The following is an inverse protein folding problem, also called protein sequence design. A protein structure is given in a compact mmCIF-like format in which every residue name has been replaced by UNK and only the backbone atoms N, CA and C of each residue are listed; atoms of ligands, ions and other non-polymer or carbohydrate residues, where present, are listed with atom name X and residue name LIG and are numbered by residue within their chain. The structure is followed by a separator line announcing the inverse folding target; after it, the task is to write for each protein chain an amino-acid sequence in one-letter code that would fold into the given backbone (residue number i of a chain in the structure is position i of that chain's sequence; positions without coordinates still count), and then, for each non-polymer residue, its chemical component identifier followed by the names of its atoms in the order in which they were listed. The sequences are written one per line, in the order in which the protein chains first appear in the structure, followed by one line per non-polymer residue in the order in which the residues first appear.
data_IF_592168901211
#
_entry.id   IF_592168901211
#
_cell.length_a   1.000
_cell.length_b   1.000
_cell.length_c   1.000
_cell.angle_alpha   90.00
_cell.angle_beta   90.00
_cell.angle_gamma   90.00
#
_symmetry.space_group_name_H-M   'P 1'
#
loop_
_entity.id
_entity.type
_entity.pdbx_description
1 polymer ?
#
# COMPACT_ATOMS: atom_id res chain seq x y z
N UNK A 1 -21.93 -13.77 -6.54
CA UNK A 1 -23.23 -14.57 -5.77
C UNK A 1 -22.95 -14.69 -4.85
N UNK A 2 -23.37 -14.40 -3.69
CA UNK A 2 -23.76 -14.43 -1.53
C UNK A 2 -22.12 -14.50 -1.25
N UNK A 3 -21.96 -13.46 -0.69
CA UNK A 3 -21.30 -13.29 0.63
C UNK A 3 -22.13 -13.65 2.14
N UNK A 4 -21.52 -14.18 2.78
CA UNK A 4 -21.94 -14.86 3.87
C UNK A 4 -21.89 -13.47 5.31
N UNK A 5 -22.98 -12.84 5.23
CA UNK A 5 -23.32 -12.29 5.95
C UNK A 5 -23.83 -13.27 7.11
N UNK A 6 -22.93 -12.94 8.36
CA UNK A 6 -23.12 -13.57 9.79
C UNK A 6 -24.13 -12.53 10.31
N UNK A 7 -25.19 -13.62 10.95
CA UNK A 7 -26.86 -12.68 11.01
C UNK A 7 -26.54 -11.85 12.32
N UNK A 8 -25.66 -11.90 13.41
CA UNK A 8 -25.30 -11.50 14.82
C UNK A 8 -24.54 -10.15 14.49
N UNK A 9 -24.04 -9.25 13.14
CA UNK A 9 -23.15 -8.74 14.01
C UNK A 9 -21.97 -9.07 15.00
N UNK A 10 -21.24 -9.81 15.12
CA UNK A 10 -20.12 -10.73 15.74
C UNK A 10 -19.15 -10.45 14.57
N UNK A 11 -17.89 -9.78 15.50
CA UNK A 11 -16.93 -9.94 14.39
C UNK A 11 -16.38 -10.97 14.45
N UNK A 12 -15.49 -11.41 13.60
CA UNK A 12 -15.24 -12.99 13.67
C UNK A 12 -13.54 -13.19 13.90
N UNK A 13 -13.84 -14.03 15.22
CA UNK A 13 -12.56 -14.24 15.54
C UNK A 13 -11.27 -14.64 14.86
N UNK A 14 -10.10 -13.84 15.25
CA UNK A 14 -8.67 -14.83 14.19
C UNK A 14 -8.82 -15.81 13.88
N UNK A 15 -8.78 -16.51 13.47
CA UNK A 15 -8.94 -17.63 13.03
C UNK A 15 -10.15 -18.60 12.46
N UNK A 16 -10.91 -17.82 12.11
CA UNK A 16 -12.18 -18.39 11.74
C UNK A 16 -12.69 -18.44 10.00
N UNK A 17 -11.77 -18.15 9.22
CA UNK A 17 -11.53 -17.93 8.16
C UNK A 17 -11.39 -19.14 7.39
N UNK A 18 -11.95 -20.18 6.54
CA UNK A 18 -11.52 -21.11 5.74
C UNK A 18 -10.00 -21.37 5.62
N UNK A 19 -9.30 -22.55 5.77
CA UNK A 19 -7.61 -22.57 5.48
C UNK A 19 -7.91 -22.73 4.10
N UNK A 20 -7.74 -21.28 3.61
CA UNK A 20 -7.29 -21.87 2.01
C UNK A 20 -6.01 -21.90 1.68
N UNK A 21 -5.85 -23.47 1.35
CA UNK A 21 -5.03 -24.22 0.69
C UNK A 21 -3.94 -23.66 -0.13
N UNK A 22 -3.31 -22.66 -0.30
CA UNK A 22 -2.35 -22.14 -1.41
C UNK A 22 -1.57 -23.11 -1.74
N UNK A 23 -1.07 -23.31 -3.11
CA UNK A 23 -0.73 -24.16 -3.80
C UNK A 23 0.95 -24.38 -3.10
N UNK A 24 1.26 -25.40 -3.40
CA UNK A 24 3.08 -25.26 -2.53
C UNK A 24 3.71 -24.29 -3.72
N UNK A 25 4.74 -23.22 -3.00
CA UNK A 25 5.08 -22.26 -3.98
C UNK A 25 6.53 -22.51 -4.72
N UNK A 26 6.28 -22.44 -6.59
CA UNK A 26 6.81 -23.05 -6.88
C UNK A 26 7.60 -21.63 -7.96
N UNK A 27 9.02 -21.69 -7.94
CA UNK A 27 9.52 -20.35 -8.64
C UNK A 27 8.95 -20.41 -10.40
N UNK A 28 8.72 -19.10 -10.33
CA UNK A 28 8.45 -18.80 -11.88
C UNK A 28 9.98 -19.01 -12.75
N UNK A 29 9.88 -19.55 -14.01
CA UNK A 29 11.22 -20.30 -14.99
C UNK A 29 12.11 -19.10 -14.93
N UNK A 30 11.44 -17.28 -14.94
CA UNK A 30 12.31 -16.13 -15.16
C UNK A 30 13.49 -16.44 -13.92
N UNK A 31 12.86 -16.98 -12.83
CA UNK A 31 14.10 -16.61 -11.79
C UNK A 31 14.79 -17.93 -11.62
N UNK A 32 14.81 -19.19 -12.30
CA UNK A 32 15.42 -20.18 -12.25
C UNK A 32 16.89 -19.98 -12.28
N UNK A 33 17.31 -19.16 -13.43
CA UNK A 33 19.02 -19.00 -13.31
C UNK A 33 19.32 -17.45 -12.66
N UNK A 34 18.84 -16.99 -11.93
CA UNK A 34 18.97 -15.49 -11.34
C UNK A 34 18.97 -15.87 -9.62
N UNK A 35 20.22 -16.29 -8.99
CA UNK A 35 19.89 -16.89 -7.40
C UNK A 35 20.44 -15.37 -6.58
N UNK A 36 20.28 -14.04 -7.34
CA UNK A 36 20.24 -12.75 -6.54
C UNK A 36 18.87 -12.90 -6.24
N UNK A 37 17.95 -12.76 -7.65
CA UNK A 37 16.42 -12.72 -7.58
C UNK A 37 16.10 -14.02 -6.52
N UNK A 38 15.85 -14.88 -6.68
CA UNK A 38 15.75 -16.08 -5.93
C UNK A 38 16.39 -15.83 -4.31
N UNK A 39 17.46 -15.20 -3.95
CA UNK A 39 17.79 -15.05 -2.37
C UNK A 39 16.53 -13.89 -2.09
N UNK A 40 16.50 -12.89 -2.67
CA UNK A 40 15.85 -12.17 -2.54
C UNK A 40 14.00 -12.34 -2.40
N UNK A 41 13.99 -13.04 -2.88
CA UNK A 41 12.20 -13.63 -2.71
C UNK A 41 12.34 -14.72 -1.65
N UNK A 42 13.46 -14.85 -1.23
CA UNK A 42 13.59 -16.38 -0.03
C UNK A 42 13.50 -15.68 1.49
N UNK A 43 13.96 -14.33 1.43
CA UNK A 43 14.21 -14.09 2.70
C UNK A 43 13.06 -14.12 3.84
N UNK A 44 12.69 -14.46 4.74
CA UNK A 44 12.03 -14.80 5.58
C UNK A 44 11.81 -13.38 6.72
N UNK A 45 12.86 -13.28 7.11
CA UNK A 45 13.25 -12.64 8.62
C UNK A 45 14.13 -11.42 8.26
N UNK A 46 13.56 -10.31 9.21
CA UNK A 46 14.67 -9.25 9.44
C UNK A 46 15.00 -8.02 8.28
N UNK A 47 14.94 -7.19 8.82
CA UNK A 47 15.61 -5.74 7.69
C UNK A 47 16.45 -6.24 6.58
N UNK A 48 15.86 -5.70 5.65
CA UNK A 48 16.49 -5.91 4.34
C UNK A 48 16.74 -4.42 3.19
N UNK A 49 17.51 -4.13 2.80
CA UNK A 49 17.64 -3.45 1.17
C UNK A 49 18.27 -3.38 0.31
N UNK A 50 17.21 -3.90 -0.46
CA UNK A 50 17.48 -4.21 -2.18
C UNK A 50 17.97 -3.31 -2.64
N UNK A 51 19.31 -2.99 -3.39
CA UNK A 51 19.88 -1.88 -3.84
C UNK A 51 19.85 -2.60 -5.73
N UNK A 52 18.96 -1.75 -6.55
CA UNK A 52 18.73 -2.57 -7.75
C UNK A 52 19.15 -1.58 -8.91
N UNK A 53 19.57 -1.76 -10.02
CA UNK A 53 19.09 -0.15 -11.28
C UNK A 53 17.76 -0.32 -11.73
N UNK A 54 17.22 0.78 -12.23
CA UNK A 54 16.09 1.00 -13.13
C UNK A 54 15.69 -0.40 -14.13
N UNK A 55 14.43 -0.98 -14.27
CA UNK A 55 13.92 -2.19 -15.43
C UNK A 55 14.61 -3.78 -14.58
N UNK A 56 15.33 -3.58 -13.20
CA UNK A 56 15.82 -5.15 -12.95
C UNK A 56 14.65 -5.50 -12.12
N UNK A 57 13.88 -5.58 -12.54
CA UNK A 57 12.73 -6.44 -11.96
C UNK A 57 11.84 -6.37 -10.74
N UNK A 58 12.43 -4.94 -9.77
CA UNK A 58 12.46 -5.09 -8.52
C UNK A 58 11.04 -5.48 -7.85
N UNK A 59 10.10 -4.57 -9.04
CA UNK A 59 8.21 -4.96 -8.43
C UNK A 59 7.89 -6.07 -8.71
N UNK A 60 8.66 -7.08 -9.77
CA UNK A 60 7.90 -8.23 -10.23
C UNK A 60 8.71 -9.11 -8.88
N UNK A 61 9.71 -8.94 -8.14
CA UNK A 61 10.10 -9.49 -7.26
C UNK A 61 9.47 -9.58 -6.23
N UNK A 62 8.64 -8.74 -5.54
CA UNK A 62 8.21 -7.71 -4.64
C UNK A 62 6.82 -8.39 -4.46
N UNK A 63 6.13 -8.88 -5.89
CA UNK A 63 4.89 -9.19 -6.29
C UNK A 63 5.13 -10.93 -5.63
N UNK A 64 6.35 -11.75 -6.48
CA UNK A 64 6.44 -12.82 -5.85
C UNK A 64 6.93 -12.89 -4.54
N UNK A 65 7.34 -12.14 -3.60
CA UNK A 65 7.09 -12.31 -2.55
C UNK A 65 5.90 -11.84 -1.67
N UNK A 66 5.10 -12.06 -2.05
CA UNK A 66 3.81 -12.37 -1.44
C UNK A 66 3.18 -13.19 -2.02
N UNK A 67 3.32 -13.35 -2.85
CA UNK A 67 3.23 -15.20 -3.54
C UNK A 67 3.91 -16.48 -2.49
N UNK A 68 5.03 -15.92 -2.51
CA UNK A 68 5.78 -17.06 -1.55
C UNK A 68 5.52 -16.94 0.04
N UNK A 69 4.92 -15.69 0.39
CA UNK A 69 4.70 -15.47 1.91
C UNK A 69 3.16 -16.12 2.29
N UNK A 70 2.35 -16.06 1.27
CA UNK A 70 0.98 -16.67 1.38
C UNK A 70 0.92 -18.26 1.50
N UNK A 71 2.03 -18.48 0.85
CA UNK A 71 2.60 -20.16 0.51
C UNK A 71 3.12 -20.44 1.81
N UNK A 72 3.39 -20.10 2.61
CA UNK A 72 4.04 -20.26 4.07
C UNK A 72 3.42 -20.10 5.13
N UNK A 73 2.12 -19.78 4.85
CA UNK A 73 0.79 -19.48 5.76
C UNK A 73 1.00 -18.15 6.52
N UNK A 74 1.69 -17.33 5.67
CA UNK A 74 1.30 -15.68 6.25
C UNK A 74 -0.13 -15.30 5.83
N UNK A 75 -1.05 -14.37 6.21
CA UNK A 75 -2.52 -13.66 5.89
C UNK A 75 -1.84 -12.33 4.78
N UNK A 76 -2.74 -12.37 3.91
CA UNK A 76 -2.81 -11.27 3.51
C UNK A 76 -2.80 -9.80 4.52
N UNK A 77 -3.85 -10.18 5.01
CA UNK A 77 -4.09 -9.13 5.98
C UNK A 77 -3.09 -8.64 6.79
N UNK A 78 -1.78 -9.62 7.40
CA UNK A 78 -0.65 -9.15 7.76
C UNK A 78 0.57 -8.50 6.95
N UNK A 79 0.35 -8.53 5.75
CA UNK A 79 1.04 -8.00 4.72
C UNK A 79 0.82 -6.59 4.47
N UNK A 80 1.81 -5.89 4.06
CA UNK A 80 1.53 -4.10 3.48
C UNK A 80 2.71 -4.32 2.39
N UNK A 81 1.81 -3.53 1.13
CA UNK A 81 3.09 -3.46 0.19
C UNK A 81 3.10 -1.94 0.05
N UNK A 82 3.76 -1.34 -0.02
CA UNK A 82 3.93 -0.11 -0.19
C UNK A 82 4.74 0.56 -0.85
N UNK A 83 4.68 1.84 -2.00
CA UNK A 83 5.13 2.36 -3.35
C UNK A 83 5.02 3.67 -3.14
N UNK A 84 6.29 4.50 -4.24
CA UNK A 84 5.99 5.89 -4.15
C UNK A 84 4.79 6.50 -5.01
N UNK A 85 4.16 5.38 -5.61
CA UNK A 85 3.18 6.69 -6.60
C UNK A 85 2.01 5.13 -6.77
N UNK A 86 1.16 5.86 -6.81
CA UNK A 86 -0.41 5.40 -7.21
C UNK A 86 -0.10 4.41 -8.20
N UNK A 87 0.29 4.61 -9.88
CA UNK A 87 0.96 4.16 -10.76
C UNK A 87 1.38 2.66 -10.58
N UNK A 88 2.52 2.80 -9.52
CA UNK A 88 3.02 1.74 -9.30
C UNK A 88 2.66 1.25 -8.58
N UNK A 89 1.68 1.17 -7.31
CA UNK A 89 0.65 0.31 -6.63
C UNK A 89 -0.29 -0.34 -7.44
N UNK A 90 -1.23 0.20 -8.59
CA UNK A 90 -2.08 -0.56 -9.76
C UNK A 90 -0.64 -1.69 -10.31
N UNK A 91 0.10 -1.11 -10.75
CA UNK A 91 0.98 -2.17 -11.27
C UNK A 91 1.23 -3.18 -10.66
N UNK A 92 1.84 -3.28 -9.14
CA UNK A 92 2.48 -3.96 -8.17
C UNK A 92 1.31 -5.07 -8.10
N UNK A 93 -0.68 -4.54 -7.62
CA UNK A 93 -1.61 -5.09 -7.25
C UNK A 93 -2.24 -5.71 -8.65
N UNK A 94 -1.61 -5.68 -10.02
CA UNK A 94 -1.82 -6.95 -10.99
C UNK A 94 -1.30 -7.78 -11.33
N UNK A 95 0.42 -7.52 -10.80
CA UNK A 95 1.36 -8.69 -10.75
C UNK A 95 1.05 -9.60 -9.81
N UNK A 96 1.05 -9.21 -8.47
CA UNK A 96 0.13 -10.47 -7.32
C UNK A 96 -1.17 -10.68 -8.28
N UNK A 97 -2.32 -10.51 -8.10
CA UNK A 97 -2.89 -10.94 -9.15
C UNK A 97 -3.22 -12.01 -9.93
N UNK A 98 -2.36 -11.50 -10.82
CA UNK A 98 -1.84 -12.58 -12.04
C UNK A 98 -1.35 -13.68 -11.30
N UNK A 99 -0.23 -13.62 -10.40
CA UNK A 99 0.55 -14.62 -9.91
C UNK A 99 -0.46 -15.53 -9.02
N UNK A 100 -1.26 -14.58 -8.13
CA UNK A 100 -2.00 -15.60 -7.72
C UNK A 100 -3.20 -16.63 -8.40
N UNK A 101 -3.44 -16.12 -10.00
CA UNK A 101 -4.97 -16.50 -10.39
C UNK A 101 -6.25 -15.72 -9.78
N UNK A 102 -5.78 -14.78 -9.40
CA UNK A 102 -7.20 -14.53 -8.14
C UNK A 102 -8.11 -13.30 -9.21
N UNK A 103 -8.93 -13.38 -9.54
CA UNK A 103 -10.24 -12.35 -10.05
C UNK A 103 -10.55 -11.91 -8.77
N UNK A 104 -10.90 -10.18 -8.78
CA UNK A 104 -11.35 -9.74 -7.39
C UNK A 104 -10.42 -8.88 -6.80
N UNK A 105 -11.59 -8.51 -5.45
CA UNK A 105 -10.53 -7.51 -4.31
C UNK A 105 -9.57 -8.81 -3.72
N UNK A 106 -8.40 -8.22 -3.18
CA UNK A 106 -7.70 -9.15 -2.12
C UNK A 106 -7.73 -8.14 -0.81
N UNK A 107 -7.66 -8.93 0.24
CA UNK A 107 -7.68 -7.71 1.08
C UNK A 107 -6.32 -7.18 1.88
N UNK A 108 -4.94 -7.47 1.19
CA UNK A 108 -3.75 -6.94 0.77
C UNK A 108 -3.74 -5.98 0.64
N UNK A 109 -3.77 -4.63 1.29
CA UNK A 109 -2.52 -3.47 1.12
C UNK A 109 -1.94 -3.19 0.38
N UNK A 110 -1.73 -2.74 -1.14
CA UNK A 110 -0.93 -2.21 -1.94
C UNK A 110 -1.17 -0.46 -2.35
N UNK A 111 -0.51 0.13 -1.54
CA UNK A 111 -0.87 1.59 -2.25
C UNK A 111 0.21 2.67 -1.58
N UNK A 112 0.32 4.17 -1.72
CA UNK A 112 1.52 4.57 -1.22
C UNK A 112 1.81 4.76 0.14
N UNK A 113 2.50 5.69 0.32
CA UNK A 113 2.65 5.85 2.07
C UNK A 113 1.06 6.75 2.20
N UNK A 114 0.92 7.61 1.79
CA UNK A 114 -0.16 8.81 2.10
C UNK A 114 -1.01 8.10 2.20
N UNK A 115 -1.73 7.55 1.60
CA UNK A 115 -2.68 6.16 1.25
C UNK A 115 -3.03 5.43 2.65
N UNK A 116 -1.84 4.72 2.93
CA UNK A 116 -1.82 3.96 3.97
C UNK A 116 -1.93 4.56 5.55
N UNK A 117 -1.21 5.90 5.80
CA UNK A 117 -1.47 7.16 6.80
C UNK A 117 -3.11 7.21 7.27
N UNK A 118 -3.17 7.87 6.22
CA UNK A 118 -4.76 8.10 5.65
C UNK A 118 -5.76 7.31 6.26
N UNK A 119 -5.96 5.79 5.66
CA UNK A 119 -6.79 4.65 6.49
C UNK A 119 -6.25 4.48 7.36
N UNK A 120 -4.41 4.27 7.81
CA UNK A 120 -4.60 4.11 9.84
C UNK A 120 -5.49 5.19 10.40
N UNK A 121 -4.84 6.47 10.19
CA UNK A 121 -5.77 7.48 10.96
C UNK A 121 -7.50 7.16 10.72
N UNK A 122 -7.93 7.25 9.62
CA UNK A 122 -9.45 6.83 9.71
C UNK A 122 -10.35 5.44 10.89
N UNK A 123 -9.27 4.94 10.12
CA UNK A 123 -9.76 3.33 10.59
C UNK A 123 -9.58 3.54 12.05
N UNK A 124 -8.43 3.73 12.74
CA UNK A 124 -7.86 3.58 14.13
C UNK A 124 -9.03 4.92 15.05
N UNK A 125 -9.69 5.95 14.01
CA UNK A 125 -10.22 6.97 15.00
C UNK A 125 -9.35 8.17 15.39
N UNK A 126 -8.29 7.90 15.17
CA UNK A 126 -7.02 9.41 15.07
C UNK A 126 -7.87 10.14 14.55
N UNK A 127 -8.49 10.53 13.62
CA UNK A 127 -9.36 11.81 13.19
C UNK A 127 -10.76 11.48 12.81
N UNK A 128 -11.83 12.23 13.04
CA UNK A 128 -12.94 12.35 12.70
C UNK A 128 -13.31 11.93 11.71
N UNK A 129 -14.35 11.12 10.81
CA UNK A 129 -14.68 10.53 9.71
C UNK A 129 -14.63 11.89 9.00
N UNK A 130 -15.39 12.62 9.23
CA UNK A 130 -15.87 14.17 8.53
C UNK A 130 -14.55 14.87 8.15
N UNK A 131 -13.07 14.28 8.55
CA UNK A 131 -12.02 15.22 8.38
C UNK A 131 -11.43 14.83 6.98
N UNK A 132 -11.47 16.13 5.90
CA UNK A 132 -10.90 16.42 4.53
C UNK A 132 -9.64 16.46 4.68
N UNK A 133 -8.55 16.19 4.09
CA UNK A 133 -7.24 15.57 3.65
C UNK A 133 -7.06 17.29 2.41
N UNK A 134 -7.10 18.69 3.18
CA UNK A 134 -6.61 19.33 1.83
C UNK A 134 -5.14 19.50 1.65
N UNK A 135 -5.09 19.78 0.41
CA UNK A 135 -3.42 20.14 -0.48
C UNK A 135 -3.20 21.25 -0.22
N UNK A 136 -2.09 21.83 -0.25
CA UNK A 136 -1.26 22.88 -0.32
C UNK A 136 -1.45 24.28 -0.91
N UNK A 137 -2.68 23.70 -2.20
CA UNK A 137 -3.40 25.10 -3.23
C UNK A 137 -4.91 25.22 -2.34
N UNK A 138 -5.20 24.05 -2.09
CA UNK A 138 -6.55 24.41 -1.22
C UNK A 138 -6.07 24.58 0.39
N UNK A 139 -5.21 25.03 0.89
CA UNK A 139 -4.99 25.43 2.30
C UNK A 139 -4.66 26.86 2.00
N UNK A 140 -3.95 27.02 1.10
CA UNK A 140 -3.69 28.75 0.34
C UNK A 140 -4.80 29.41 -0.08
N UNK A 141 -5.86 28.58 -0.57
CA UNK A 141 -6.93 29.46 -1.17
C UNK A 141 -7.78 29.82 0.49
N UNK A 142 -7.89 28.69 1.70
CA UNK A 142 -8.49 29.08 2.85
C UNK A 142 -7.96 29.79 3.39
N UNK A 143 -6.61 30.24 3.51
CA UNK A 143 -5.83 31.21 3.96
C UNK A 143 -5.88 32.74 3.49
N UNK A 144 -6.42 32.34 2.14
CA UNK A 144 -6.28 33.55 1.57
C UNK A 144 -7.82 34.05 1.66
N UNK A 145 -9.11 33.77 2.03
CA UNK A 145 -10.12 33.89 2.25
C UNK A 145 -10.19 34.11 4.19
N UNK A 146 -9.26 33.46 4.30
CA UNK A 146 -9.83 34.34 5.78
C UNK A 146 -8.83 35.53 6.38
N UNK A 147 -7.46 35.64 5.55
CA UNK A 147 -7.01 37.03 5.72
C UNK A 147 -6.88 38.11 4.76
N UNK A 148 -7.83 37.60 3.91
CA UNK A 148 -8.01 38.91 2.62
C UNK A 148 -7.20 38.90 1.77
N UNK A 149 -6.40 37.79 1.64
CA UNK A 149 -4.92 37.94 0.68
C UNK A 149 -5.33 37.84 -0.86
N UNK A 150 -4.55 38.87 -1.98
CA UNK A 150 -5.20 38.15 -3.46
C UNK A 150 -4.26 37.70 -3.62
N UNK A 151 -5.05 36.55 -4.55
CA UNK A 151 -3.43 35.61 -4.93
C UNK A 151 -2.47 36.16 -6.04
N UNK A 152 -1.10 35.24 -5.34
CA UNK A 152 0.04 36.29 -5.98
C UNK A 152 0.56 37.28 -4.94
N UNK A 153 -0.10 37.59 -3.61
CA UNK A 153 0.49 38.60 -2.94
C UNK A 153 1.39 37.99 -2.13
N UNK A 154 2.42 39.36 -1.47
CA UNK A 154 3.90 38.88 -0.86
C UNK A 154 3.35 37.71 0.20
N UNK A 155 2.45 38.14 0.99
CA UNK A 155 1.79 37.40 2.34
C UNK A 155 1.75 35.98 1.58
N UNK A 156 0.73 35.83 0.54
CA UNK A 156 0.68 34.22 0.13
C UNK A 156 1.83 33.80 0.14
N UNK A 157 2.75 34.16 -1.11
CA UNK A 157 4.45 33.78 -0.92
C UNK A 157 5.04 33.32 -0.18
N UNK A 158 5.43 34.49 0.44
CA UNK A 158 5.50 34.38 2.24
C UNK A 158 5.12 33.10 2.97
N UNK A 159 3.73 32.63 3.07
CA UNK A 159 2.72 31.36 3.61
C UNK A 159 3.75 30.07 2.97
N UNK A 160 3.84 29.88 1.56
CA UNK A 160 4.11 28.93 0.71
C UNK A 160 5.71 28.52 1.36
N UNK A 161 6.60 29.97 1.54
CA UNK A 161 7.80 29.05 1.86
C UNK A 161 8.16 28.68 3.28
N UNK A 162 6.88 29.34 4.19
CA UNK A 162 7.10 28.54 5.17
C UNK A 162 6.58 27.13 5.61
N UNK A 163 5.87 27.03 4.75
CA UNK A 163 5.03 25.49 4.88
C UNK A 163 6.53 24.36 3.72
N UNK A 164 6.71 25.25 2.81
CA UNK A 164 7.62 24.33 1.99
C UNK A 164 9.10 24.19 2.67
N UNK A 165 9.11 24.65 3.96
CA UNK A 165 10.61 25.11 4.56
C UNK A 165 10.08 24.13 5.99
N UNK A 166 9.22 23.45 6.60
CA UNK A 166 8.51 22.82 7.70
C UNK A 166 8.53 21.79 7.96
N UNK A 167 8.50 20.79 6.33
CA UNK A 167 8.28 19.58 6.22
C UNK A 167 9.58 19.13 5.77
#
# INVERSE_FOLDING_TARGET
TDTPHTQDGSIPTPGSYPLYEYPAYTFDRKYENDEFQKKVITIDSGYHLVLAPPGCGKTDILAERVVRALSCGVSLDDMLCLTFTNRAARGMRSRILERLQASGEISLFVGNVHRFCSHYLFDNNVVARDTTVIDEQESLSIMASIFGWKEGSYASNGYKRVLTNTI
#
